data_IF_921290826297
#
_entry.id   IF_921290826297
#
_cell.length_a   1.000
_cell.length_b   1.000
_cell.length_c   1.000
_cell.angle_alpha   90.00
_cell.angle_beta   90.00
_cell.angle_gamma   90.00
#
_symmetry.space_group_name_H-M   'P 1'
#
loop_
_entity.id
_entity.type
_entity.pdbx_description
1 polymer ?
#
# COMPACT_ATOMS: atom_id res chain seq x y z
N UNK A 1 -7.47 45.95 55.79
CA UNK A 1 -5.51 45.99 55.57
C UNK A 1 -5.42 44.18 54.37
N UNK A 2 -5.02 44.88 53.25
CA UNK A 2 -4.67 44.08 52.14
C UNK A 2 -5.54 42.65 51.82
N UNK A 3 -6.04 42.63 50.70
CA UNK A 3 -4.71 42.57 49.03
C UNK A 3 -5.75 42.52 48.13
N UNK A 4 -5.59 42.99 46.99
CA UNK A 4 -5.98 43.55 45.27
C UNK A 4 -4.86 41.80 45.05
N UNK A 5 -5.75 40.78 44.44
CA UNK A 5 -4.49 39.86 43.11
C UNK A 5 -5.74 39.65 42.75
N UNK A 6 -4.82 40.27 41.07
CA UNK A 6 -5.34 40.05 39.72
C UNK A 6 -4.49 38.53 39.60
N UNK A 7 -5.97 37.88 38.80
CA UNK A 7 -5.37 36.59 37.38
C UNK A 7 -6.59 36.59 36.31
N UNK A 8 -6.55 37.18 35.13
CA UNK A 8 -6.01 36.61 34.02
C UNK A 8 -7.00 35.21 33.71
N UNK A 9 -7.84 35.72 33.02
CA UNK A 9 -7.78 34.95 31.19
C UNK A 9 -6.92 33.69 31.15
N UNK A 10 -7.83 32.39 31.31
CA UNK A 10 -7.26 31.60 29.93
C UNK A 10 -8.35 30.63 29.52
N UNK A 11 -9.25 31.51 28.53
CA UNK A 11 -9.98 30.84 27.41
C UNK A 11 -8.87 29.67 26.50
N UNK A 12 -8.71 28.82 26.62
CA UNK A 12 -7.74 27.60 26.28
C UNK A 12 -8.84 27.09 25.11
N UNK A 13 -9.17 27.89 24.05
CA UNK A 13 -9.78 27.13 22.75
C UNK A 13 -8.49 26.18 22.94
N UNK A 14 -10.12 24.45 23.05
CA UNK A 14 -9.37 23.32 22.78
C UNK A 14 -9.52 23.85 21.31
N UNK A 15 -8.03 24.03 20.35
CA UNK A 15 -7.97 23.45 18.97
C UNK A 15 -8.59 21.57 18.76
N UNK A 16 -9.50 21.72 18.29
CA UNK A 16 -9.83 20.49 17.50
C UNK A 16 -8.62 19.75 16.17
N UNK A 17 -7.91 19.30 17.15
CA UNK A 17 -6.91 18.78 15.77
C UNK A 17 -7.47 17.26 15.13
N UNK A 18 -8.05 17.75 13.85
CA UNK A 18 -8.16 16.67 13.14
C UNK A 18 -7.24 16.23 12.61
N UNK A 19 -7.08 15.02 13.08
CA UNK A 19 -5.91 14.43 12.86
C UNK A 19 -6.22 13.75 11.31
N UNK A 20 -5.38 14.26 10.42
CA UNK A 20 -5.07 14.39 9.07
C UNK A 20 -4.56 12.99 9.28
N UNK A 21 -4.52 11.61 9.06
CA UNK A 21 -3.45 10.53 9.25
C UNK A 21 -3.18 10.72 7.85
N UNK A 22 -1.90 11.06 8.08
CA UNK A 22 -0.88 11.46 6.73
C UNK A 22 -0.57 9.84 6.65
N UNK A 23 -1.13 8.89 5.53
CA UNK A 23 -0.68 7.72 4.86
C UNK A 23 1.04 7.91 5.09
N UNK A 24 1.34 6.97 6.14
CA UNK A 24 2.87 7.06 6.16
C UNK A 24 3.69 6.43 4.98
N UNK A 25 4.16 6.49 3.93
CA UNK A 25 4.79 6.23 2.79
C UNK A 25 5.15 4.59 2.95
N UNK A 26 5.36 3.33 2.54
CA UNK A 26 5.29 2.01 2.75
C UNK A 26 6.82 2.63 2.83
N UNK A 27 7.70 1.38 3.96
CA UNK A 27 8.95 1.37 4.42
C UNK A 27 9.61 0.71 3.20
N UNK A 28 10.70 1.45 3.28
CA UNK A 28 11.65 0.69 2.39
C UNK A 28 12.12 -0.97 2.26
N UNK A 29 11.51 -1.45 3.28
CA UNK A 29 11.40 -2.88 3.46
C UNK A 29 10.12 -3.68 2.89
N UNK A 30 9.40 -3.09 3.21
CA UNK A 30 8.33 -3.90 2.54
C UNK A 30 8.11 -3.88 1.18
N UNK A 31 8.85 -2.58 0.46
CA UNK A 31 9.03 -2.42 -1.02
C UNK A 31 10.04 -3.71 -1.72
N UNK A 32 10.68 -3.71 -0.42
CA UNK A 32 11.39 -4.36 -1.07
C UNK A 32 11.27 -6.20 -0.91
N UNK A 33 10.48 -6.24 0.04
CA UNK A 33 9.79 -7.36 0.58
C UNK A 33 9.02 -7.76 -1.22
N UNK A 34 8.01 -6.76 -1.18
CA UNK A 34 7.38 -6.85 -2.64
C UNK A 34 7.88 -7.01 -4.02
N UNK A 35 9.25 -6.59 -4.26
CA UNK A 35 10.25 -7.04 -5.29
C UNK A 35 10.71 -7.99 -5.32
N UNK A 36 11.15 -8.85 -3.88
CA UNK A 36 11.54 -10.26 -4.03
C UNK A 36 10.28 -10.97 -4.46
N UNK A 37 8.80 -10.89 -3.99
CA UNK A 37 7.41 -11.80 -4.19
C UNK A 37 7.21 -11.49 -5.72
N UNK A 38 7.56 -10.35 -6.75
CA UNK A 38 7.30 -10.01 -7.36
C UNK A 38 7.97 -10.92 -8.85
N UNK A 39 9.13 -10.80 -7.92
CA UNK A 39 10.20 -11.87 -8.59
C UNK A 39 10.68 -13.29 -8.65
N UNK A 40 9.79 -13.53 -7.74
CA UNK A 40 10.39 -15.45 -7.56
C UNK A 40 8.66 -16.00 -7.47
N UNK A 41 8.68 -17.17 -8.03
CA UNK A 41 7.79 -17.99 -7.87
C UNK A 41 7.21 -18.45 -6.71
N UNK A 42 8.25 -19.13 -6.00
CA UNK A 42 8.16 -19.66 -4.38
C UNK A 42 7.45 -19.44 -4.17
N UNK A 43 7.72 -17.49 -3.57
CA UNK A 43 7.23 -16.88 -2.41
C UNK A 43 5.75 -16.43 -2.22
N UNK A 44 4.78 -16.68 -3.65
CA UNK A 44 3.80 -17.00 -3.67
C UNK A 44 3.13 -18.23 -3.82
N UNK A 45 3.73 -19.23 -4.23
CA UNK A 45 3.54 -20.68 -4.49
C UNK A 45 2.73 -20.61 -5.86
N UNK A 46 3.26 -19.61 -6.39
CA UNK A 46 3.00 -19.95 -8.09
C UNK A 46 3.78 -20.45 -9.54
N UNK A 47 3.09 -20.96 -10.47
CA UNK A 47 3.86 -21.37 -11.09
C UNK A 47 4.89 -20.35 -12.15
N UNK A 48 4.43 -19.04 -12.71
CA UNK A 48 5.00 -17.79 -12.95
C UNK A 48 5.26 -16.84 -12.33
N UNK A 49 6.41 -16.72 -12.17
CA UNK A 49 6.01 -14.90 -11.32
C UNK A 49 5.94 -13.91 -11.95
N UNK A 50 5.32 -12.63 -11.01
CA UNK A 50 5.25 -11.66 -11.82
C UNK A 50 5.97 -10.65 -12.91
N UNK A 51 7.08 -10.75 -13.01
CA UNK A 51 8.24 -10.20 -13.54
C UNK A 51 8.52 -11.00 -14.89
N UNK A 52 8.13 -11.95 -15.24
CA UNK A 52 7.99 -12.86 -16.65
C UNK A 52 6.64 -11.86 -17.10
N UNK A 53 6.13 -11.51 -16.94
CA UNK A 53 4.82 -10.71 -18.13
C UNK A 53 5.30 -9.23 -17.63
N UNK A 54 5.83 -8.89 -16.59
CA UNK A 54 6.16 -7.05 -16.56
C UNK A 54 7.12 -6.86 -15.98
N UNK A 55 8.36 -7.39 -17.34
CA UNK A 55 9.63 -6.49 -17.24
C UNK A 55 10.25 -5.50 -18.20
N UNK A 56 10.61 -4.80 -17.61
CA UNK A 56 10.91 -3.47 -18.49
C UNK A 56 9.46 -2.38 -18.33
N UNK A 57 9.16 -2.20 -19.89
CA UNK A 57 8.13 -1.42 -20.02
C UNK A 57 7.27 -2.23 -20.16
N UNK A 58 6.98 -2.90 -19.61
CA UNK A 58 5.59 -3.55 -19.55
C UNK A 58 5.13 -3.07 -18.19
N UNK A 59 5.21 -2.04 -17.31
CA UNK A 59 4.71 -1.63 -16.32
C UNK A 59 3.56 -2.09 -15.85
N UNK A 60 2.61 -2.01 -14.28
CA UNK A 60 1.62 -2.01 -14.25
C UNK A 60 1.13 -1.00 -13.64
N UNK A 61 0.40 -0.02 -15.33
CA UNK A 61 0.45 1.28 -15.17
C UNK A 61 -1.24 1.62 -14.04
N UNK A 62 -1.16 2.28 -13.15
CA UNK A 62 -2.65 2.69 -12.47
C UNK A 62 -3.83 2.63 -12.85
N UNK A 63 -3.46 3.68 -14.02
CA UNK A 63 -4.74 3.96 -14.51
C UNK A 63 -5.08 2.91 -15.45
N UNK A 64 -4.54 1.59 -15.64
CA UNK A 64 -5.30 0.49 -16.46
C UNK A 64 -5.77 -0.37 -15.35
N UNK A 65 -5.61 -0.31 -14.21
CA UNK A 65 -6.07 -0.99 -12.93
C UNK A 65 -7.33 -0.40 -12.52
N UNK A 66 -7.29 1.20 -12.63
CA UNK A 66 -8.56 1.94 -12.03
C UNK A 66 -9.89 1.80 -13.55
N UNK A 67 -8.89 1.69 -14.85
CA UNK A 67 -10.14 1.07 -16.17
C UNK A 67 -10.79 -0.31 -15.61
N UNK A 68 -10.58 -1.17 -15.00
CA UNK A 68 -10.86 -2.67 -14.65
C UNK A 68 -12.31 -2.78 -13.49
N UNK A 69 -12.34 -0.90 -13.00
CA UNK A 69 -13.24 -1.06 -11.37
C UNK A 69 -12.69 -1.88 -10.62
N UNK A 70 -11.73 -2.22 -10.73
CA UNK A 70 -11.17 -3.51 -9.47
C UNK A 70 -10.09 -2.78 -8.67
N UNK A 71 -9.79 -3.05 -7.51
CA UNK A 71 -8.74 -2.28 -6.79
C UNK A 71 -7.47 -3.52 -7.01
N UNK A 72 -6.48 -2.65 -6.98
CA UNK A 72 -5.26 -3.58 -7.28
C UNK A 72 -4.92 -4.93 -6.28
N UNK A 73 -5.28 -5.56 -5.25
CA UNK A 73 -5.56 -6.23 -4.72
C UNK A 73 -6.58 -7.27 -5.23
N UNK A 74 -7.39 -7.12 -5.83
CA UNK A 74 -8.38 -7.94 -6.67
C UNK A 74 -7.41 -8.11 -7.83
N UNK A 75 -7.03 -7.70 -8.84
CA UNK A 75 -6.09 -7.81 -10.05
C UNK A 75 -5.20 -8.46 -10.06
N UNK A 76 -4.22 -8.46 -8.66
CA UNK A 76 -3.04 -9.39 -8.50
C UNK A 76 -3.32 -10.68 -8.10
N UNK A 77 -5.11 -10.53 -7.58
CA UNK A 77 -5.30 -12.32 -6.95
C UNK A 77 -6.11 -12.42 -8.46
N UNK A 78 -6.68 -12.01 -9.08
CA UNK A 78 -7.32 -12.38 -10.05
C UNK A 78 -5.98 -13.01 -11.43
N UNK A 79 -4.89 -12.53 -11.34
CA UNK A 79 -3.95 -12.77 -12.13
C UNK A 79 -2.83 -13.99 -11.46
N UNK A 80 -2.70 -13.92 -9.78
CA UNK A 80 -2.46 -14.90 -9.29
C UNK A 80 -3.28 -16.59 -10.07
N UNK A 81 -4.64 -16.57 -9.67
CA UNK A 81 -5.23 -17.51 -9.91
C UNK A 81 -5.15 -17.70 -11.69
N UNK A 82 -5.83 -16.96 -12.32
CA UNK A 82 -5.84 -17.25 -13.84
C UNK A 82 -4.66 -17.33 -14.68
N UNK A 83 -3.89 -16.58 -14.06
CA UNK A 83 -2.06 -16.47 -14.85
C UNK A 83 -1.29 -16.99 -14.20
N UNK A 84 -1.04 -17.61 -13.60
CA UNK A 84 -0.11 -18.10 -12.70
C UNK A 84 -0.27 -19.28 -11.94
N UNK A 85 -1.20 -19.42 -11.97
CA UNK A 85 -2.05 -21.03 -11.31
C UNK A 85 -1.58 -21.04 -10.00
N UNK A 86 -1.64 -20.02 -9.27
CA UNK A 86 -1.72 -20.29 -7.50
C UNK A 86 -2.95 -19.86 -6.88
N UNK A 87 -2.94 -19.78 -5.80
CA UNK A 87 -4.07 -19.62 -4.63
C UNK A 87 -4.21 -18.59 -4.36
N UNK A 88 -5.49 -17.12 -4.61
CA UNK A 88 -5.51 -15.95 -4.05
C UNK A 88 -4.83 -16.20 -2.67
N UNK A 89 -4.66 -15.12 -2.18
CA UNK A 89 -3.69 -14.83 -0.86
C UNK A 89 -4.72 -13.86 -0.03
N UNK A 90 -5.09 -13.60 0.69
CA UNK A 90 -5.56 -12.65 1.80
C UNK A 90 -5.50 -11.43 1.83
N UNK A 91 -6.43 -10.18 1.02
CA UNK A 91 -6.16 -9.28 1.07
C UNK A 91 -5.37 -8.03 1.59
N UNK A 92 -5.52 -8.36 2.68
CA UNK A 92 -4.33 -7.62 4.29
C UNK A 92 -3.16 -8.41 4.54
N UNK A 93 -3.35 -9.91 4.21
CA UNK A 93 -1.97 -10.48 3.98
C UNK A 93 -0.71 -9.23 4.02
N UNK A 94 0.40 -9.21 4.73
CA UNK A 94 1.92 -9.00 4.36
C UNK A 94 2.18 -8.62 3.12
N UNK A 95 2.15 -10.47 2.04
CA UNK A 95 1.87 -10.68 1.50
C UNK A 95 1.83 -9.53 0.04
N UNK A 96 0.35 -9.62 0.56
CA UNK A 96 -0.67 -8.64 -0.46
C UNK A 96 0.10 -7.51 -0.31
N UNK A 97 -0.13 -6.51 1.01
CA UNK A 97 0.44 -5.16 1.19
C UNK A 97 1.83 -4.82 0.69
N UNK A 98 2.62 -5.95 1.07
CA UNK A 98 4.35 -5.93 0.17
C UNK A 98 4.38 -5.65 -1.49
N UNK A 99 2.83 -6.68 -1.94
CA UNK A 99 3.11 -6.54 -3.28
C UNK A 99 2.14 -5.14 -3.66
N UNK A 100 1.22 -4.69 -2.97
CA UNK A 100 0.66 -3.62 -3.57
C UNK A 100 1.87 -2.39 -3.11
N UNK A 101 2.70 -2.19 -2.09
CA UNK A 101 3.77 -1.36 -2.15
C UNK A 101 4.72 -1.39 -3.29
N UNK A 102 4.87 -1.94 -3.38
CA UNK A 102 6.33 -2.68 -4.37
C UNK A 102 5.75 -2.01 -5.49
N UNK A 103 4.01 -2.75 -6.26
CA UNK A 103 3.66 -1.99 -7.33
C UNK A 103 3.16 -0.75 -7.53
N UNK A 104 2.66 -0.12 -6.43
CA UNK A 104 2.59 0.93 -6.36
C UNK A 104 3.78 2.65 -6.12
N UNK A 105 4.95 1.72 -6.12
CA UNK A 105 6.32 2.33 -6.24
C UNK A 105 7.04 2.30 -7.41
N UNK A 106 6.67 1.65 -7.99
CA UNK A 106 7.85 1.37 -9.01
C UNK A 106 7.04 1.14 -10.62
N UNK A 107 5.75 1.09 -10.52
CA UNK A 107 4.52 0.70 -11.45
C UNK A 107 3.83 1.72 -11.62
N UNK A 108 3.21 2.99 -10.59
CA UNK A 108 2.53 4.14 -10.87
C UNK A 108 2.47 4.65 -11.67
N UNK A 109 2.79 4.86 -12.93
CA UNK A 109 2.88 5.51 -14.44
C UNK A 109 1.43 5.69 -14.72
#
# INVERSE_FOLDING_TARGET
MKKIIFALLAVVCAVSFSGVALAEAPSADLIKQGEQLFNAKEGLGVKFACIMCHKGQKAIKKSEVEKLGATLPDVINEYIVKKSKGTAIAKDSDQMKALVAYITNEHSV
#
